data_IF_715284464535
#
_entry.id   IF_715284464535
#
_cell.length_a   1.000
_cell.length_b   1.000
_cell.length_c   1.000
_cell.angle_alpha   90.00
_cell.angle_beta   90.00
_cell.angle_gamma   90.00
#
_symmetry.space_group_name_H-M   'P 1'
#
loop_
_entity.id
_entity.type
_entity.pdbx_description
1 polymer ?
#
# COMPACT_ATOMS: atom_id res chain seq x y z
N UNK A 1 5.23 2.36 -30.40
CA UNK A 1 6.09 1.93 -29.39
C UNK A 1 5.02 2.55 -28.11
N UNK A 2 4.15 1.42 -27.85
CA UNK A 2 2.63 1.75 -26.93
C UNK A 2 3.22 2.17 -25.49
N UNK A 3 3.51 3.60 -25.24
CA UNK A 3 3.93 4.07 -24.10
C UNK A 3 2.11 4.29 -22.95
N UNK A 4 1.84 3.18 -22.69
CA UNK A 4 1.21 3.24 -21.63
C UNK A 4 0.34 2.38 -21.04
N UNK A 5 1.54 1.19 -20.36
CA UNK A 5 1.22 0.28 -19.25
C UNK A 5 1.74 0.77 -18.24
N UNK A 6 0.74 1.06 -17.27
CA UNK A 6 1.14 1.41 -15.65
C UNK A 6 1.68 0.47 -15.33
N UNK A 7 3.11 1.18 -14.53
CA UNK A 7 3.61 -0.27 -13.87
C UNK A 7 3.34 -1.19 -12.69
N UNK A 8 2.23 -0.06 -12.13
CA UNK A 8 1.17 -1.64 -11.56
C UNK A 8 -0.30 -1.23 -11.97
N UNK A 9 -0.63 -1.94 -11.05
CA UNK A 9 -2.00 -2.14 -12.17
C UNK A 9 -3.33 -1.69 -10.31
N UNK A 10 -4.04 -1.25 -10.16
CA UNK A 10 -4.62 -0.41 -9.14
C UNK A 10 -5.63 -2.22 -8.87
N UNK A 11 -5.30 -2.12 -7.28
CA UNK A 11 -6.80 -3.57 -7.37
C UNK A 11 -7.31 -3.23 -6.02
N UNK A 12 -8.05 -3.95 -5.19
CA UNK A 12 -8.96 -3.43 -4.18
C UNK A 12 -9.36 -4.87 -3.37
N UNK A 13 -8.27 -5.57 -3.07
CA UNK A 13 -8.56 -6.76 -2.99
C UNK A 13 -8.57 -6.57 -0.99
N UNK A 14 -7.92 -5.79 -0.22
CA UNK A 14 -8.11 -5.79 1.01
C UNK A 14 -9.26 -4.89 1.47
N UNK A 15 -9.56 -4.21 0.61
CA UNK A 15 -10.40 -2.94 1.01
C UNK A 15 -11.84 -3.83 0.63
N UNK A 16 -11.99 -4.75 -0.22
CA UNK A 16 -12.97 -6.05 -0.28
C UNK A 16 -13.26 -6.61 1.00
N UNK A 17 -12.03 -7.17 1.33
CA UNK A 17 -11.81 -8.36 2.04
C UNK A 17 -12.05 -7.41 3.77
N UNK A 18 -11.89 -6.53 4.33
CA UNK A 18 -11.36 -5.72 5.45
C UNK A 18 -12.06 -4.64 5.30
N UNK A 19 -12.29 -3.62 4.36
CA UNK A 19 -13.63 -2.43 3.96
C UNK A 19 -12.36 -1.31 3.95
N UNK A 20 -12.49 -0.38 4.14
CA UNK A 20 -11.90 0.79 4.22
C UNK A 20 -10.81 1.06 5.23
N UNK A 21 -10.88 0.81 6.41
CA UNK A 21 -9.87 0.62 7.84
C UNK A 21 -9.74 -0.38 8.12
N UNK A 22 -8.53 -1.03 8.33
CA UNK A 22 -7.58 -1.99 9.18
C UNK A 22 -6.86 -1.77 10.16
N UNK A 23 -6.86 -2.10 11.43
CA UNK A 23 -5.95 -2.36 12.45
C UNK A 23 -4.89 -3.09 12.36
N UNK A 24 -3.53 -2.53 12.19
CA UNK A 24 -2.51 -3.96 12.00
C UNK A 24 -2.29 -3.94 13.65
N UNK A 25 -2.00 -4.75 14.21
CA UNK A 25 -1.10 -5.45 15.22
C UNK A 25 -0.22 -5.74 14.88
N UNK A 26 0.72 -5.30 15.83
CA UNK A 26 2.41 -5.96 15.51
C UNK A 26 2.69 -6.52 16.33
N UNK A 27 2.40 -8.26 16.23
CA UNK A 27 3.03 -9.23 16.69
C UNK A 27 4.23 -9.62 17.45
N UNK A 28 5.39 -8.24 17.36
CA UNK A 28 6.65 -8.36 18.11
C UNK A 28 6.33 -7.36 19.06
N UNK A 29 5.26 -6.67 19.63
CA UNK A 29 4.53 -5.63 20.10
C UNK A 29 5.39 -4.25 20.74
N UNK A 30 6.17 -4.15 19.64
CA UNK A 30 6.88 -2.68 19.60
C UNK A 30 6.12 -1.73 19.48
N UNK A 31 4.92 -1.56 18.38
CA UNK A 31 3.75 -0.63 18.53
C UNK A 31 2.27 -0.93 19.04
N UNK A 32 1.49 0.19 19.18
CA UNK A 32 0.11 0.11 19.53
C UNK A 32 -0.55 -0.21 18.38
N UNK A 33 -1.63 -1.08 18.98
CA UNK A 33 -2.88 -1.07 18.10
C UNK A 33 -3.09 -0.08 17.13
N UNK A 34 -2.87 0.21 15.64
CA UNK A 34 -2.60 1.18 15.15
C UNK A 34 -3.42 1.23 14.18
N UNK A 35 -4.31 2.39 14.10
CA UNK A 35 -5.60 1.96 13.09
C UNK A 35 -5.08 2.88 11.85
N UNK A 36 -5.16 2.12 10.59
CA UNK A 36 -4.79 2.72 9.37
C UNK A 36 -6.00 2.57 8.29
N UNK A 37 -5.71 3.82 7.45
CA UNK A 37 -6.31 3.83 6.34
C UNK A 37 -6.69 3.37 4.88
N UNK A 38 -6.75 2.23 4.13
CA UNK A 38 -6.87 1.55 2.97
C UNK A 38 -6.63 3.18 2.04
N UNK A 39 -5.60 3.88 1.36
CA UNK A 39 -6.22 4.76 0.80
C UNK A 39 -6.18 3.89 -0.52
N UNK A 40 -4.67 3.17 -1.35
CA UNK A 40 -4.78 2.61 -2.08
C UNK A 40 -4.11 1.89 -2.11
N UNK A 41 -4.54 0.22 -3.31
CA UNK A 41 -3.83 -0.65 -3.61
C UNK A 41 -3.66 -0.46 -5.07
N UNK A 42 -2.35 -1.40 -4.94
CA UNK A 42 -1.49 -1.95 -6.25
C UNK A 42 -1.16 -2.96 -6.57
N UNK A 43 -0.64 -3.57 -7.85
CA UNK A 43 -0.08 -5.10 -8.45
C UNK A 43 0.92 -4.81 -8.82
N UNK A 44 2.12 -4.77 -8.43
CA UNK A 44 3.55 -4.44 -9.14
C UNK A 44 4.26 -6.04 -9.26
N UNK A 45 4.61 -6.51 -10.72
CA UNK A 45 5.54 -7.37 -11.00
C UNK A 45 4.75 -8.71 -10.08
N UNK A 46 3.27 -8.18 -10.12
CA UNK A 46 2.76 -9.68 -9.54
C UNK A 46 2.84 -9.69 -7.65
N UNK A 47 3.13 -8.82 -7.30
CA UNK A 47 2.93 -9.10 -5.72
C UNK A 47 2.00 -7.45 -5.50
N UNK A 48 1.48 -7.81 -4.52
CA UNK A 48 0.29 -6.66 -4.11
C UNK A 48 1.21 -5.71 -2.96
N UNK A 49 0.60 -4.41 -2.97
CA UNK A 49 1.19 -3.41 -2.43
C UNK A 49 -0.43 -2.55 -2.04
N UNK A 50 -0.04 -2.02 -0.97
CA UNK A 50 -0.89 -1.21 -0.33
C UNK A 50 -0.59 0.29 0.47
N UNK A 51 -1.06 0.99 -0.02
CA UNK A 51 -0.87 2.38 0.34
C UNK A 51 -1.61 2.62 2.12
N UNK A 52 -1.09 2.65 2.68
CA UNK A 52 -1.80 2.97 4.40
C UNK A 52 -1.65 3.98 5.09
N UNK A 53 -2.40 4.97 5.51
CA UNK A 53 -2.56 6.19 6.10
C UNK A 53 -2.37 5.71 7.55
N UNK A 54 -1.63 6.02 8.39
CA UNK A 54 -1.66 6.41 9.67
C UNK A 54 -2.52 7.09 10.19
N UNK A 55 -3.46 7.53 11.05
CA UNK A 55 -4.42 8.49 12.16
C UNK A 55 -3.84 8.82 13.12
N UNK A 56 -2.26 8.23 13.48
CA UNK A 56 -1.24 8.72 14.61
C UNK A 56 -1.60 10.35 14.69
N UNK A 57 -1.57 10.96 15.90
CA UNK A 57 -0.99 12.32 16.58
C UNK A 57 -0.88 13.55 15.39
N UNK A 58 -1.76 13.29 14.42
CA UNK A 58 -1.78 14.75 13.46
C UNK A 58 -1.10 14.80 12.43
N UNK A 59 -0.02 13.67 12.54
CA UNK A 59 0.60 13.21 10.86
C UNK A 59 0.06 12.44 10.08
N UNK A 60 -0.83 12.85 9.10
CA UNK A 60 -1.38 11.72 8.11
C UNK A 60 -0.18 11.49 6.97
N UNK A 61 1.01 10.84 8.15
CA UNK A 61 1.57 9.98 6.56
C UNK A 61 1.09 8.80 6.27
N UNK A 62 1.94 8.82 4.83
CA UNK A 62 1.32 7.40 3.53
C UNK A 62 2.24 6.66 4.12
N UNK A 63 2.20 5.20 4.18
CA UNK A 63 3.31 4.64 3.82
C UNK A 63 2.72 3.13 3.23
N UNK A 64 3.61 2.83 2.51
CA UNK A 64 3.79 1.53 1.39
C UNK A 64 4.42 0.21 1.96
N UNK A 65 2.84 -0.68 1.92
CA UNK A 65 3.12 -2.23 2.59
C UNK A 65 3.05 -3.03 1.35
N UNK A 66 3.29 -3.94 1.67
CA UNK A 66 3.36 -4.95 0.97
C UNK A 66 2.42 -6.08 1.32
N UNK A 67 1.36 -6.47 0.66
CA UNK A 67 0.01 -6.95 0.99
C UNK A 67 0.61 -9.26 0.54
N UNK A 68 0.89 -9.84 1.00
CA UNK A 68 1.10 -11.66 0.90
C UNK A 68 0.15 -12.39 0.92
N UNK A 69 0.16 -13.57 0.51
CA UNK A 69 -0.61 -14.73 -0.31
C UNK A 69 -2.15 -14.63 0.70
N UNK A 70 -1.96 -14.45 2.17
CA UNK A 70 -2.91 -14.56 3.27
C UNK A 70 -3.63 -13.27 3.32
N UNK A 71 -3.03 -11.72 2.21
CA UNK A 71 -3.55 -10.66 3.08
C UNK A 71 -2.85 -10.29 4.28
N UNK A 72 -1.79 -10.97 4.48
CA UNK A 72 -0.66 -10.24 5.79
C UNK A 72 -0.23 -9.10 4.78
N UNK A 73 -0.04 -7.92 5.72
CA UNK A 73 0.56 -6.78 5.63
C UNK A 73 1.68 -6.74 6.35
N UNK A 74 3.00 -6.50 5.26
CA UNK A 74 4.39 -6.61 6.12
C UNK A 74 5.22 -5.51 5.32
N UNK A 75 5.80 -5.01 6.06
CA UNK A 75 6.58 -3.49 5.47
C UNK A 75 7.84 -4.04 4.44
N UNK A 76 7.68 -3.06 3.97
CA UNK A 76 9.06 -2.94 2.61
C UNK A 76 10.31 -2.81 3.47
N UNK A 77 11.13 -3.64 3.31
CA UNK A 77 12.71 -3.29 4.46
C UNK A 77 13.29 -2.99 3.09
N UNK A 78 13.15 -4.00 1.82
CA UNK A 78 13.82 -3.29 0.43
C UNK A 78 13.69 -2.23 0.51
N UNK A 79 15.18 -1.40 0.30
CA UNK A 79 14.97 0.05 -0.08
C UNK A 79 14.72 -0.02 -2.11
N UNK A 80 14.88 -0.83 -2.57
CA UNK A 80 14.74 -1.12 -4.14
C UNK A 80 13.04 -1.31 -4.72
N UNK A 81 12.81 -2.18 -3.69
CA UNK A 81 11.72 -2.87 -3.58
C UNK A 81 10.58 -1.44 -3.08
N UNK A 82 11.02 -0.72 -2.36
CA UNK A 82 10.19 0.98 -1.85
C UNK A 82 10.45 1.57 -2.88
N UNK A 83 11.10 2.14 -3.44
CA UNK A 83 11.38 3.09 -4.37
C UNK A 83 10.85 2.56 -5.70
N UNK A 84 10.42 1.25 -6.48
CA UNK A 84 9.82 0.71 -7.49
C UNK A 84 8.11 0.72 -6.98
N UNK A 85 7.90 0.25 -6.18
CA UNK A 85 6.55 0.75 -5.32
C UNK A 85 5.99 2.17 -5.28
N UNK A 86 6.97 2.88 -4.97
CA UNK A 86 6.44 4.09 -4.87
C UNK A 86 6.47 4.99 -6.05
N UNK A 87 7.33 5.01 -6.99
CA UNK A 87 7.61 5.52 -8.62
C UNK A 87 6.14 4.71 -9.17
N UNK A 88 5.29 3.56 -9.13
CA UNK A 88 4.26 2.82 -9.33
C UNK A 88 2.78 3.38 -8.94
N UNK A 89 2.83 3.73 -7.61
CA UNK A 89 1.98 4.98 -7.25
C UNK A 89 1.69 6.19 -7.65
N UNK A 90 2.87 6.94 -7.20
CA UNK A 90 3.40 7.93 -7.95
C UNK A 90 2.70 8.05 -9.02
N UNK A 91 3.23 7.14 -10.26
CA UNK A 91 2.20 7.29 -11.64
C UNK A 91 1.22 6.56 -11.97
N UNK A 92 0.52 6.07 -10.89
CA UNK A 92 -1.25 5.52 -10.88
C UNK A 92 -1.87 7.21 -10.37
N UNK A 93 -1.32 7.44 -9.49
CA UNK A 93 -1.80 9.09 -8.77
C UNK A 93 -1.58 10.15 -10.35
N UNK A 94 -0.67 9.75 -10.96
CA UNK A 94 -0.68 11.33 -12.03
C UNK A 94 -1.72 10.90 -13.09
N UNK A 95 -1.83 9.52 -13.65
CA UNK A 95 -2.80 9.45 -14.40
C UNK A 95 -4.39 9.33 -14.05
N UNK A 96 -4.55 9.01 -12.53
CA UNK A 96 -6.02 9.40 -12.39
C UNK A 96 -6.71 10.76 -12.14
N UNK A 97 -5.44 12.28 -12.47
CA UNK A 97 -6.06 13.06 -12.05
C UNK A 97 -6.11 13.86 -13.86
N UNK A 98 -6.17 12.76 -14.78
CA UNK A 98 -6.53 13.39 -16.16
C UNK A 98 -7.57 12.96 -16.81
#
# INVERSE_FOLDING_TARGET
MDMNEPLAKEVHILRDTYGRKVILVDEEGKEEDQAYHILREIELDGRHYCVLQTEENGVEDAYIFRVGDDHKIEHVVDEDEWERAAEAVDELLYYDEI
#
